data_IF_788798849853
#
_entry.id   IF_788798849853
#
_cell.length_a   1.000
_cell.length_b   1.000
_cell.length_c   1.000
_cell.angle_alpha   90.00
_cell.angle_beta   90.00
_cell.angle_gamma   90.00
#
_symmetry.space_group_name_H-M   'P 1'
#
loop_
_entity.id
_entity.type
_entity.pdbx_description
1 polymer ?
#
# COMPACT_ATOMS: atom_id res chain seq x y z
N UNK A 1 -19.53 0.09 -25.33
CA UNK A 1 -18.30 -0.68 -25.54
C UNK A 1 -18.42 -0.74 -23.82
N UNK A 2 -18.76 -1.74 -23.23
CA UNK A 2 -18.75 -2.07 -22.04
C UNK A 2 -16.89 -1.60 -21.40
N UNK A 3 -16.96 -0.81 -20.39
CA UNK A 3 -15.92 -1.05 -19.55
C UNK A 3 -15.27 -2.09 -18.78
N UNK A 4 -15.04 -2.88 -18.74
CA UNK A 4 -14.52 -4.30 -17.95
C UNK A 4 -13.79 -3.82 -17.08
N UNK A 5 -14.26 -4.31 -15.79
CA UNK A 5 -13.70 -4.30 -14.35
C UNK A 5 -12.26 -4.50 -14.30
N UNK A 6 -11.73 -4.81 -14.92
CA UNK A 6 -10.79 -5.36 -15.06
C UNK A 6 -9.29 -4.43 -15.39
N UNK A 7 -8.98 -3.45 -15.43
CA UNK A 7 -8.01 -2.31 -15.81
C UNK A 7 -7.94 -1.18 -14.50
N UNK A 8 -8.44 -1.88 -12.86
CA UNK A 8 -7.88 -1.44 -12.25
C UNK A 8 -7.33 -1.96 -10.90
N UNK A 9 -6.66 -2.76 -11.70
CA UNK A 9 -5.85 -4.05 -10.62
C UNK A 9 -4.63 -4.46 -10.72
N UNK A 10 -3.80 -3.81 -12.14
CA UNK A 10 -2.55 -4.24 -12.46
C UNK A 10 -1.53 -3.37 -11.82
N UNK A 11 -1.20 -3.70 -10.81
CA UNK A 11 0.32 -3.00 -9.74
C UNK A 11 1.41 -2.89 -10.76
N UNK A 12 1.64 -1.68 -11.08
CA UNK A 12 2.44 -1.10 -11.93
C UNK A 12 3.62 -0.82 -11.09
N UNK A 13 3.86 -0.75 -9.74
CA UNK A 13 4.77 -0.53 -8.66
C UNK A 13 4.87 -1.54 -7.71
N UNK A 14 5.92 -1.86 -6.79
CA UNK A 14 5.97 -2.99 -5.72
C UNK A 14 4.97 -2.38 -4.80
N UNK A 15 4.51 -0.77 -4.35
CA UNK A 15 3.77 -0.22 -3.51
C UNK A 15 2.51 -0.84 -3.80
N UNK A 16 1.81 -1.02 -5.44
CA UNK A 16 0.89 -1.47 -5.84
C UNK A 16 0.82 -2.79 -5.37
N UNK A 17 1.32 -3.38 -5.98
CA UNK A 17 1.66 -5.26 -5.88
C UNK A 17 1.34 -5.85 -4.39
N UNK A 18 2.28 -4.96 -3.16
CA UNK A 18 1.93 -4.60 -1.87
C UNK A 18 0.53 -4.97 -1.75
N UNK A 19 -0.08 -3.79 -1.99
CA UNK A 19 -1.54 -3.31 -1.97
C UNK A 19 -2.69 -4.45 -2.37
N UNK A 20 -2.05 -4.29 -3.11
CA UNK A 20 -3.35 -5.74 -4.05
C UNK A 20 -3.23 -7.11 -3.09
N UNK A 21 -2.02 -7.54 -2.68
CA UNK A 21 -1.89 -8.92 -2.04
C UNK A 21 -2.91 -8.52 -1.00
N UNK A 22 -2.98 -7.05 -0.15
CA UNK A 22 -3.16 -6.69 1.55
C UNK A 22 -5.00 -6.53 1.13
N UNK A 23 -5.05 -6.18 0.07
CA UNK A 23 -6.62 -6.00 -0.23
C UNK A 23 -7.70 -7.10 -0.13
N UNK A 24 -7.08 -8.39 -0.60
CA UNK A 24 -7.52 -9.96 -0.40
C UNK A 24 -6.70 -10.90 0.62
N UNK A 25 -6.36 -10.21 1.58
CA UNK A 25 -5.53 -10.82 2.48
C UNK A 25 -6.33 -11.22 3.37
N UNK A 26 -6.04 -12.87 4.15
CA UNK A 26 -5.16 -13.83 3.86
C UNK A 26 -4.80 -14.61 2.54
N UNK A 27 -6.14 -14.60 2.12
CA UNK A 27 -6.07 -15.24 0.77
C UNK A 27 -5.94 -14.88 -0.59
N UNK A 28 -5.43 -13.62 -0.47
CA UNK A 28 -4.60 -12.93 -1.43
C UNK A 28 -3.14 -13.94 -1.91
N UNK A 29 -3.27 -14.30 -3.48
CA UNK A 29 -1.92 -15.03 -3.45
C UNK A 29 -2.18 -13.97 -5.46
N UNK A 30 -0.37 -13.65 -5.53
CA UNK A 30 0.19 -13.72 -7.59
C UNK A 30 0.65 -14.54 -7.60
N UNK A 31 0.38 -15.36 -8.64
CA UNK A 31 1.41 -15.92 -9.75
C UNK A 31 3.16 -15.28 -9.78
N UNK A 32 4.18 -16.24 -9.65
CA UNK A 32 5.04 -15.71 -10.66
C UNK A 32 5.32 -14.61 -11.15
N UNK A 33 4.44 -15.05 -12.31
CA UNK A 33 4.26 -14.03 -13.60
C UNK A 33 4.50 -12.83 -13.30
N UNK A 34 3.00 -12.49 -12.75
CA UNK A 34 2.86 -10.76 -11.61
C UNK A 34 4.03 -10.20 -11.05
N UNK A 35 5.04 -10.79 -10.48
CA UNK A 35 5.88 -10.91 -9.70
C UNK A 35 7.08 -10.48 -10.89
N UNK A 36 7.01 -11.12 -11.85
CA UNK A 36 8.43 -10.72 -12.80
C UNK A 36 8.38 -9.56 -13.62
N UNK A 37 6.91 -9.49 -14.16
CA UNK A 37 6.61 -8.48 -14.74
C UNK A 37 6.49 -6.82 -14.21
N UNK A 38 6.51 -7.00 -12.34
CA UNK A 38 6.98 -5.79 -11.47
C UNK A 38 8.22 -5.91 -10.90
N UNK A 39 9.11 -7.33 -10.45
CA UNK A 39 10.29 -7.10 -9.86
C UNK A 39 11.09 -7.74 -11.24
N UNK A 40 11.78 -7.11 -11.76
CA UNK A 40 12.29 -7.36 -13.10
C UNK A 40 13.90 -8.44 -12.91
N UNK A 41 14.10 -8.03 -11.30
CA UNK A 41 15.62 -8.33 -10.89
C UNK A 41 14.96 -9.54 -9.88
N UNK A 42 15.60 -11.14 -10.34
CA UNK A 42 15.61 -11.99 -9.42
C UNK A 42 15.91 -12.21 -8.19
N UNK A 43 16.85 -11.76 -8.06
CA UNK A 43 17.74 -11.46 -6.88
C UNK A 43 16.93 -10.39 -5.86
N UNK A 44 15.66 -9.43 -5.77
CA UNK A 44 14.91 -8.74 -5.37
C UNK A 44 14.04 -9.22 -5.23
N UNK A 45 13.40 -10.64 -6.33
CA UNK A 45 12.28 -11.68 -5.44
C UNK A 45 13.00 -12.48 -4.11
N UNK A 46 14.07 -12.74 -3.97
CA UNK A 46 14.32 -13.70 -3.36
C UNK A 46 14.25 -13.02 -1.89
N UNK A 47 15.53 -11.75 -2.10
CA UNK A 47 15.41 -10.54 -0.74
C UNK A 47 13.88 -10.72 -0.36
N UNK A 48 12.93 -10.46 -1.21
CA UNK A 48 11.82 -10.22 -0.05
C UNK A 48 10.89 -11.40 -0.04
N UNK A 49 11.58 -12.49 0.07
CA UNK A 49 11.04 -13.43 0.56
C UNK A 49 11.52 -14.07 2.12
N UNK A 50 13.00 -13.37 1.56
CA UNK A 50 13.69 -13.93 2.35
C UNK A 50 13.78 -13.01 3.61
N UNK A 51 13.33 -11.59 3.95
CA UNK A 51 12.92 -10.24 4.65
C UNK A 51 11.64 -10.31 5.46
N UNK A 52 11.11 -11.43 4.53
CA UNK A 52 9.14 -11.51 5.03
C UNK A 52 8.33 -10.69 4.79
N UNK A 53 8.51 -10.00 4.01
CA UNK A 53 8.00 -9.46 2.69
C UNK A 53 6.82 -10.00 2.00
N UNK A 54 7.18 -11.18 1.22
CA UNK A 54 6.41 -12.27 0.74
C UNK A 54 6.54 -13.31 1.29
N UNK A 55 5.06 -14.16 1.10
CA UNK A 55 5.78 -15.86 1.42
C UNK A 55 5.62 -16.51 0.25
N UNK A 56 6.26 -17.68 0.14
CA UNK A 56 5.99 -18.25 -1.27
C UNK A 56 5.34 -19.45 -1.14
N UNK A 57 4.52 -19.62 -1.65
CA UNK A 57 4.19 -20.90 -2.00
C UNK A 57 4.13 -22.11 -3.09
N UNK A 58 4.56 -23.28 -2.77
CA UNK A 58 4.33 -24.27 -4.27
C UNK A 58 3.03 -24.61 -4.36
N UNK A 59 2.93 -23.97 -5.32
CA UNK A 59 1.21 -24.63 -6.38
C UNK A 59 1.49 -25.90 -7.10
N UNK A 60 1.17 -27.25 -6.71
CA UNK A 60 1.00 -28.45 -7.80
C UNK A 60 0.62 -27.96 -9.09
N UNK A 61 0.91 -27.72 -10.12
CA UNK A 61 0.20 -27.35 -11.76
C UNK A 61 -0.53 -28.76 -12.02
N UNK A 62 -1.88 -28.57 -12.42
CA UNK A 62 -1.82 -29.63 -13.31
C UNK A 62 -1.12 -29.96 -14.78
N UNK A 63 -0.16 -31.12 -14.72
CA UNK A 63 0.63 -31.38 -15.69
C UNK A 63 1.83 -31.12 -14.86
N UNK A 64 2.23 -31.43 -13.73
CA UNK A 64 3.65 -31.63 -12.97
C UNK A 64 4.34 -30.06 -12.57
N UNK A 65 4.09 -28.92 -13.66
CA UNK A 65 4.98 -28.28 -13.42
C UNK A 65 4.84 -27.13 -12.05
N UNK A 66 5.90 -27.13 -11.56
CA UNK A 66 5.89 -26.49 -9.99
C UNK A 66 5.77 -24.66 -10.40
N UNK A 67 4.97 -24.71 -10.08
CA UNK A 67 3.82 -23.03 -9.92
C UNK A 67 4.28 -22.31 -8.54
N UNK A 68 4.94 -21.81 -8.78
CA UNK A 68 5.23 -20.63 -7.78
C UNK A 68 4.23 -19.65 -7.26
N UNK A 69 3.62 -19.48 -6.18
CA UNK A 69 2.57 -18.69 -5.67
C UNK A 69 3.28 -17.56 -4.23
N UNK A 70 2.80 -16.61 -4.19
CA UNK A 70 3.68 -15.72 -3.54
C UNK A 70 2.43 -14.91 -2.57
N UNK A 71 1.87 -15.01 -1.37
CA UNK A 71 1.15 -14.41 -0.82
C UNK A 71 2.05 -13.27 -0.04
N UNK A 72 0.97 -12.14 0.98
CA UNK A 72 2.07 -11.30 1.63
C UNK A 72 2.10 -11.72 2.86
N UNK A 73 3.65 -11.87 3.42
CA UNK A 73 4.63 -12.08 4.51
C UNK A 73 4.07 -10.87 5.36
N UNK A 74 4.38 -11.11 6.94
CA UNK A 74 4.59 -9.94 8.01
C UNK A 74 4.75 -8.81 7.89
N UNK A 75 6.16 -8.60 6.97
CA UNK A 75 6.86 -7.24 6.81
C UNK A 75 5.94 -6.92 6.02
N UNK A 76 5.39 -7.42 5.05
CA UNK A 76 4.37 -6.40 3.70
C UNK A 76 3.10 -5.83 4.37
N UNK A 77 2.61 -6.27 5.60
CA UNK A 77 1.70 -5.94 6.10
C UNK A 77 2.09 -4.71 7.26
N UNK A 78 3.39 -5.15 7.72
CA UNK A 78 3.82 -3.96 8.77
C UNK A 78 4.03 -2.74 8.21
N UNK A 79 4.43 -2.76 6.60
CA UNK A 79 4.79 -2.03 5.57
C UNK A 79 3.64 -0.84 5.16
N UNK A 80 2.41 -1.74 4.96
CA UNK A 80 0.98 -1.19 4.56
C UNK A 80 0.90 -0.26 5.39
N UNK A 81 0.57 -0.72 7.16
CA UNK A 81 0.71 -0.01 8.06
C UNK A 81 1.27 1.31 8.48
N UNK A 82 2.90 0.98 7.96
CA UNK A 82 3.46 2.25 8.10
C UNK A 82 3.08 3.16 6.93
N UNK A 83 2.63 2.70 5.97
CA UNK A 83 2.09 4.04 4.73
C UNK A 83 0.81 4.47 5.30
N UNK A 84 -0.21 3.71 5.65
CA UNK A 84 -1.37 4.17 6.04
C UNK A 84 -1.53 5.24 7.49
N UNK A 85 -0.44 4.74 8.23
CA UNK A 85 0.08 6.05 8.84
C UNK A 85 0.53 7.36 9.11
N UNK A 86 1.25 7.41 7.65
CA UNK A 86 2.03 8.28 7.08
C UNK A 86 1.09 9.08 6.36
N UNK A 87 -0.16 8.68 5.73
CA UNK A 87 -0.74 9.58 5.40
C UNK A 87 -2.08 9.64 6.05
N UNK A 88 -2.12 8.98 7.33
CA UNK A 88 -2.90 9.82 8.23
C UNK A 88 -2.22 11.07 9.05
N UNK A 89 -1.06 10.62 9.07
CA UNK A 89 -0.27 11.53 9.68
C UNK A 89 -0.20 13.10 9.44
N UNK A 90 -0.04 12.95 7.97
CA UNK A 90 -0.23 14.07 6.74
C UNK A 90 -1.37 14.87 7.25
N UNK A 91 -2.69 14.21 6.92
CA UNK A 91 -3.97 14.51 6.93
C UNK A 91 -4.12 15.01 8.41
N UNK A 92 -3.89 14.75 9.36
CA UNK A 92 -3.73 15.36 10.47
C UNK A 92 -3.00 16.16 10.50
N UNK A 93 -1.68 16.59 10.52
CA UNK A 93 -1.10 17.60 9.93
C UNK A 93 -2.08 18.83 9.84
N UNK A 94 -2.26 18.59 8.42
CA UNK A 94 -2.96 19.51 7.64
C UNK A 94 -4.36 20.21 8.95
N UNK A 95 -4.56 19.25 8.98
CA UNK A 95 -5.95 19.56 10.02
C UNK A 95 -5.30 20.73 11.07
N UNK A 96 -4.31 20.03 11.68
CA UNK A 96 -3.56 20.95 12.99
C UNK A 96 -3.29 22.43 12.15
N UNK A 97 -2.84 22.51 11.29
CA UNK A 97 -2.61 23.61 10.64
C UNK A 97 -3.36 24.40 10.26
N UNK A 98 -4.72 23.80 10.07
CA UNK A 98 -6.00 24.62 9.69
C UNK A 98 -6.65 25.37 11.19
N UNK A 99 -6.37 24.41 12.06
CA UNK A 99 -6.88 24.73 13.05
C UNK A 99 -6.39 25.73 13.81
N UNK A 100 -4.95 25.49 13.82
CA UNK A 100 -4.00 26.62 14.44
C UNK A 100 -4.30 28.31 13.50
N UNK A 101 -4.62 27.94 12.93
CA UNK A 101 -4.60 28.86 11.20
C UNK A 101 -5.95 29.83 12.09
N UNK A 102 -7.35 29.27 11.93
CA UNK A 102 -8.48 29.32 12.08
C UNK A 102 -8.43 30.14 13.44
N UNK A 103 -7.69 29.64 14.71
CA UNK A 103 -7.63 29.83 16.27
C UNK A 103 -6.98 31.24 15.97
N UNK A 104 -5.79 31.61 15.15
CA UNK A 104 -5.36 33.11 14.77
C UNK A 104 -6.12 33.84 14.69
N UNK A 105 -6.98 33.45 13.62
CA UNK A 105 -7.95 34.54 12.83
C UNK A 105 -8.45 35.05 14.13
N UNK A 106 -9.17 34.21 14.78
CA UNK A 106 -10.06 34.68 15.63
C UNK A 106 -9.60 35.33 16.85
N UNK A 107 -8.29 34.95 17.29
CA UNK A 107 -8.04 36.15 18.24
C UNK A 107 -7.21 37.24 17.70
N UNK A 108 -7.21 37.33 16.57
CA UNK A 108 -7.44 38.59 15.81
C UNK A 108 -8.92 39.35 15.97
N UNK A 109 -9.44 38.83 15.68
CA UNK A 109 -10.52 39.21 15.55
C UNK A 109 -11.30 39.96 16.94
N UNK A 110 -11.11 38.98 17.78
CA UNK A 110 -11.42 39.22 19.38
C UNK A 110 -10.66 40.26 19.45
N UNK A 111 -9.66 40.66 18.84
CA UNK A 111 -8.44 41.96 19.56
C UNK A 111 -8.96 43.10 18.62
N UNK A 112 -9.65 42.91 17.67
CA UNK A 112 -9.57 44.09 16.81
C UNK A 112 -11.31 44.88 17.36
N UNK A 113 -12.45 43.65 17.80
CA UNK A 113 -13.15 43.84 18.78
C UNK A 113 -13.33 44.56 20.38
N UNK A 114 -12.44 44.38 20.71
CA UNK A 114 -11.86 45.18 21.92
C UNK A 114 -11.47 46.58 22.24
N UNK A 115 -10.65 46.59 20.68
CA UNK A 115 -10.42 48.20 20.68
C UNK A 115 -11.20 49.03 19.82
N UNK A 116 -11.84 48.24 19.10
CA UNK A 116 -12.89 49.52 18.71
C UNK A 116 -14.58 49.70 19.38
#
# INVERSE_FOLDING_TARGET
MAKTMSDFDRPEDFEGLIRSLYSVFPNGSKSKKVLDEIIVADNVKDDLVENGYLVEHPVRGEGGEDKKWYTLGPQGILLINSWNIKELTKKTAYLTYLIAFLTFLNLIFLTIQVIT
#
